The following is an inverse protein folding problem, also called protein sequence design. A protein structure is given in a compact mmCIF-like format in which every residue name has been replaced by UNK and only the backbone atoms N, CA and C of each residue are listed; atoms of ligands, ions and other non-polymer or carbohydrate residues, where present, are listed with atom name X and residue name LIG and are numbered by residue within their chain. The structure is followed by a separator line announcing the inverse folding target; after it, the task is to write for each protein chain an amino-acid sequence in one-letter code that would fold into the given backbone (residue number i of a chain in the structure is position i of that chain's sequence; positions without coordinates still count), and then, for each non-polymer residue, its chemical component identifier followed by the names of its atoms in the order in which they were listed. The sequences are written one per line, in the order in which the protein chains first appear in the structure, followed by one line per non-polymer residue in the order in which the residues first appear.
data_IF_288578880109
#
_entry.id   IF_288578880109
#
_cell.length_a   1.000
_cell.length_b   1.000
_cell.length_c   1.000
_cell.angle_alpha   90.00
_cell.angle_beta   90.00
_cell.angle_gamma   90.00
#
_symmetry.space_group_name_H-M   'P 1'
#
loop_
_entity.id
_entity.type
_entity.pdbx_description
1 polymer ?
#
# COMPACT_ATOMS: atom_id res chain seq x y z
N UNK A 1 9.05 28.52 5.06
CA UNK A 1 9.18 26.84 5.66
C UNK A 1 7.69 26.20 6.23
N UNK A 2 7.09 26.69 6.66
CA UNK A 2 5.23 26.46 6.57
C UNK A 2 5.01 25.45 5.25
N UNK A 3 4.84 25.89 4.45
CA UNK A 3 4.08 25.46 2.87
C UNK A 3 5.08 24.36 2.79
N UNK A 4 6.50 23.90 3.05
CA UNK A 4 7.17 23.10 2.84
C UNK A 4 6.51 21.30 3.54
N UNK A 5 6.00 22.02 4.66
CA UNK A 5 5.19 20.91 5.88
C UNK A 5 4.35 20.72 5.75
N UNK A 6 3.93 21.33 4.49
CA UNK A 6 1.94 20.96 4.14
C UNK A 6 2.18 19.63 3.17
N UNK A 7 3.50 19.45 2.29
CA UNK A 7 3.81 18.59 1.22
C UNK A 7 3.61 17.97 1.62
N UNK A 8 2.51 16.42 1.34
CA UNK A 8 2.59 14.68 1.86
C UNK A 8 3.94 14.13 1.65
N UNK A 9 4.57 14.53 -0.11
CA UNK A 9 5.73 13.95 -0.34
C UNK A 9 6.84 13.94 1.30
N UNK A 10 6.95 15.46 1.55
CA UNK A 10 7.93 15.88 2.11
C UNK A 10 7.64 15.74 3.61
N UNK A 11 6.34 15.55 4.30
CA UNK A 11 6.22 14.47 5.38
C UNK A 11 6.76 13.30 5.50
N UNK A 12 6.68 12.30 4.41
CA UNK A 12 7.19 10.98 3.71
C UNK A 12 8.15 10.79 4.45
N UNK A 13 9.39 11.76 3.44
CA UNK A 13 10.36 12.12 3.45
C UNK A 13 11.36 12.07 5.01
N UNK A 14 10.85 12.67 5.35
CA UNK A 14 10.83 13.19 6.51
C UNK A 14 10.83 12.01 7.88
N UNK A 15 9.66 11.22 7.42
CA UNK A 15 9.51 10.23 8.41
C UNK A 15 10.47 8.84 8.13
N UNK A 16 10.72 8.76 6.60
CA UNK A 16 12.10 8.18 6.48
C UNK A 16 13.48 8.43 7.48
N UNK A 17 13.80 9.47 6.92
CA UNK A 17 15.00 10.06 7.98
C UNK A 17 14.85 9.79 9.13
N UNK A 18 13.84 10.51 9.93
CA UNK A 18 13.54 9.95 11.46
C UNK A 18 13.63 8.49 11.68
N UNK A 19 12.54 7.95 10.90
CA UNK A 19 12.51 6.30 11.09
C UNK A 19 13.95 5.55 11.27
N UNK A 20 14.62 5.97 9.99
CA UNK A 20 16.25 5.23 10.24
C UNK A 20 17.32 5.52 11.15
N UNK A 21 17.09 6.97 11.95
CA UNK A 21 17.52 7.58 12.98
C UNK A 21 17.64 6.84 14.36
N UNK A 22 16.21 6.82 14.16
CA UNK A 22 15.45 6.46 15.59
C UNK A 22 15.66 4.79 15.71
N UNK A 23 15.82 3.73 15.16
CA UNK A 23 15.88 2.81 14.50
C UNK A 23 17.20 2.30 14.84
N UNK A 24 18.35 3.10 14.39
CA UNK A 24 19.56 3.13 15.16
C UNK A 24 20.05 3.16 16.63
N UNK A 25 19.04 3.93 17.40
CA UNK A 25 19.18 4.67 18.37
C UNK A 25 18.71 3.92 19.63
N UNK A 26 17.32 3.58 19.15
CA UNK A 26 16.33 3.22 20.27
C UNK A 26 16.77 1.19 20.58
N UNK A 27 16.69 1.50 22.29
CA UNK A 27 16.87 0.23 23.24
C UNK A 27 15.43 -1.18 22.37
N UNK A 28 15.92 -2.00 22.89
CA UNK A 28 14.92 -3.46 22.46
C UNK A 28 13.05 -2.87 22.95
N UNK A 29 13.18 -2.59 24.23
CA UNK A 29 12.10 -2.44 24.75
C UNK A 29 11.32 -1.09 24.03
N UNK A 30 11.96 -0.18 23.46
CA UNK A 30 11.02 1.24 22.81
C UNK A 30 10.59 0.39 21.43
N UNK A 31 11.49 -0.22 20.85
CA UNK A 31 11.40 -1.16 19.76
C UNK A 31 10.18 -1.87 19.34
N UNK A 32 10.03 -2.51 20.38
CA UNK A 32 8.86 -3.54 20.67
C UNK A 32 7.17 -2.73 21.11
N UNK A 33 7.58 -1.27 21.33
CA UNK A 33 6.06 -0.49 20.89
C UNK A 33 5.85 -0.13 19.57
N UNK A 34 7.27 -0.17 19.27
CA UNK A 34 7.06 0.77 17.67
C UNK A 34 7.37 -0.19 16.89
N UNK A 35 6.99 -1.61 17.14
CA UNK A 35 6.51 -2.74 16.27
C UNK A 35 4.84 -2.75 16.33
N UNK A 36 4.50 -2.70 18.10
CA UNK A 36 3.07 -2.85 18.06
C UNK A 36 2.35 -1.68 17.47
N UNK A 37 2.95 -0.24 17.43
CA UNK A 37 2.24 0.46 16.84
C UNK A 37 1.87 0.26 15.42
N UNK A 38 3.21 0.27 14.52
CA UNK A 38 3.31 -0.78 13.39
C UNK A 38 2.09 -1.03 13.30
N UNK A 39 2.13 -1.88 13.18
CA UNK A 39 1.42 -3.49 13.49
C UNK A 39 0.26 -3.36 13.58
N UNK A 40 -0.66 -2.43 14.48
CA UNK A 40 -1.87 -1.82 14.67
C UNK A 40 -2.10 -1.11 13.32
N UNK A 41 -1.47 0.15 12.79
CA UNK A 41 -1.57 0.93 11.76
C UNK A 41 -1.85 0.35 10.72
N UNK A 42 -0.81 -1.07 10.11
CA UNK A 42 -0.92 -1.92 9.10
C UNK A 42 -2.05 -3.05 9.27
N UNK A 43 -2.33 -3.29 10.37
CA UNK A 43 -4.10 -4.01 10.10
C UNK A 43 -4.86 -2.93 10.10
N UNK A 44 -5.10 -1.46 10.14
CA UNK A 44 -5.76 -0.26 9.88
C UNK A 44 -5.70 -0.31 8.61
N UNK A 45 -4.64 0.13 7.80
CA UNK A 45 -4.77 0.33 6.56
C UNK A 45 -5.55 -1.01 5.59
N UNK A 46 -4.55 -1.85 6.04
CA UNK A 46 -5.08 -3.28 5.16
C UNK A 46 -6.70 -3.68 5.58
N UNK A 47 -7.51 -3.37 6.35
CA UNK A 47 -8.78 -3.13 6.41
C UNK A 47 -9.83 -2.48 5.56
N UNK A 48 -8.91 -1.24 5.04
CA UNK A 48 -9.33 0.09 4.63
C UNK A 48 -9.31 -0.05 3.08
N UNK A 49 -8.15 -1.04 2.74
CA UNK A 49 -7.76 -1.16 0.86
C UNK A 49 -8.97 -1.83 0.79
N UNK A 50 -9.74 -2.83 0.57
CA UNK A 50 -11.18 -3.16 0.43
C UNK A 50 -11.83 -2.28 -0.30
N UNK A 51 -12.32 -1.36 0.87
CA UNK A 51 -13.33 -0.66 1.01
C UNK A 51 -12.94 0.37 0.35
N UNK A 52 -11.49 0.81 -0.19
CA UNK A 52 -11.16 2.05 -1.00
C UNK A 52 -11.40 1.42 -2.70
N UNK A 53 -11.07 0.14 -2.59
CA UNK A 53 -11.42 -0.23 -4.36
C UNK A 53 -12.52 -0.37 -4.59
N UNK A 54 -13.43 -0.58 -3.80
CA UNK A 54 -14.98 -0.83 -3.81
C UNK A 54 -15.05 0.71 -4.11
N UNK A 55 -15.39 1.71 -3.18
CA UNK A 55 -15.25 3.39 -3.41
C UNK A 55 -14.76 3.67 -4.83
N UNK A 56 -13.64 3.52 -5.30
CA UNK A 56 -13.40 4.53 -6.16
C UNK A 56 -13.25 3.30 -7.81
N UNK A 57 -13.37 2.06 -7.89
CA UNK A 57 -13.52 1.20 -8.81
C UNK A 57 -14.61 1.40 -9.51
N UNK A 58 -15.93 0.96 -8.54
CA UNK A 58 -17.33 0.89 -8.79
C UNK A 58 -17.81 2.12 -9.38
N UNK A 59 -17.72 3.58 -8.71
CA UNK A 59 -18.31 4.47 -9.20
C UNK A 59 -16.91 5.25 -10.44
N UNK A 60 -16.40 4.79 -10.84
CA UNK A 60 -15.34 4.89 -11.91
C UNK A 60 -15.81 4.23 -13.18
N UNK A 61 -16.20 2.89 -12.87
CA UNK A 61 -16.66 2.36 -14.41
C UNK A 61 -18.41 2.69 -14.50
N UNK A 62 -18.79 3.38 -13.64
CA UNK A 62 -20.75 3.88 -13.88
C UNK A 62 -20.31 5.58 -14.71
N UNK A 63 -18.92 6.03 -14.44
CA UNK A 63 -18.58 7.44 -15.32
C UNK A 63 -18.37 7.39 -16.73
N UNK A 64 -17.78 5.67 -16.94
CA UNK A 64 -17.64 5.50 -18.53
C UNK A 64 -19.29 4.99 -19.41
N UNK A 65 -20.03 4.97 -18.54
CA UNK A 65 -21.39 4.87 -19.38
C UNK A 65 -21.45 3.83 -20.30
N UNK A 66 -21.88 3.74 -21.36
CA UNK A 66 -22.48 2.65 -22.33
C UNK A 66 -20.65 2.64 -23.00
N UNK A 67 -19.95 2.82 -22.71
CA UNK A 67 -18.76 2.42 -23.09
C UNK A 67 -17.77 1.83 -22.35
N UNK A 68 -18.36 1.52 -21.05
CA UNK A 68 -17.75 0.84 -20.23
C UNK A 68 -17.02 -0.34 -20.35
N UNK A 69 -17.98 -1.14 -20.56
CA UNK A 69 -17.48 -2.14 -20.84
C UNK A 69 -16.21 -2.65 -21.79
N UNK A 70 -16.60 -2.11 -23.10
CA UNK A 70 -15.56 -2.11 -24.77
C UNK A 70 -13.94 -1.23 -23.85
N UNK A 71 -13.87 -0.57 -23.06
CA UNK A 71 -12.95 0.41 -22.75
C UNK A 71 -12.30 -0.36 -20.96
N UNK A 72 -13.38 -0.96 -20.28
CA UNK A 72 -12.52 -2.15 -19.74
C UNK A 72 -11.95 -3.23 -20.16
N UNK A 73 -12.30 -4.00 -21.20
CA UNK A 73 -11.88 -4.81 -21.87
C UNK A 73 -10.38 -4.03 -22.24
N UNK A 74 -10.52 -3.26 -22.88
CA UNK A 74 -9.11 -2.76 -23.59
C UNK A 74 -8.38 -2.37 -22.57
N UNK A 75 -8.62 -2.09 -21.34
CA UNK A 75 -7.48 -1.50 -20.71
C UNK A 75 -6.83 -3.23 -20.38
N UNK A 76 -8.07 -3.96 -19.85
CA UNK A 76 -7.38 -5.03 -19.24
C UNK A 76 -5.84 -5.87 -20.38
N UNK A 77 -6.58 -6.26 -21.50
CA UNK A 77 -5.33 -5.97 -22.55
C UNK A 77 -4.36 -5.49 -22.72
N UNK A 78 -4.50 -4.00 -22.48
CA UNK A 78 -3.20 -3.30 -22.49
C UNK A 78 -2.05 -3.47 -21.39
N UNK A 79 -3.14 -3.81 -20.21
CA UNK A 79 -2.36 -3.95 -18.47
C UNK A 79 -1.57 -5.23 -18.73
N UNK A 80 -2.33 -6.40 -19.46
CA UNK A 80 -1.23 -7.81 -19.87
C UNK A 80 -0.58 -7.75 -20.38
N UNK A 81 -0.77 -7.16 -21.24
CA UNK A 81 0.21 -6.64 -22.07
C UNK A 81 1.68 -6.21 -21.56
N UNK A 82 1.83 -5.04 -21.03
CA UNK A 82 2.48 -4.55 -20.19
C UNK A 82 2.91 -4.93 -19.36
N UNK A 83 2.21 -5.98 -18.63
CA UNK A 83 2.90 -6.86 -17.46
C UNK A 83 3.86 -8.14 -17.55
N UNK A 84 3.25 -8.39 -19.38
CA UNK A 84 3.91 -9.53 -19.82
C UNK A 84 6.01 -8.71 -20.53
N UNK A 85 5.74 -7.28 -21.01
CA UNK A 85 6.89 -6.80 -21.50
C UNK A 85 7.54 -6.68 -20.19
N UNK A 86 6.74 -6.13 -19.15
CA UNK A 86 7.43 -5.72 -18.56
C UNK A 86 8.40 -6.80 -17.37
N UNK A 87 8.02 -8.22 -17.32
CA UNK A 87 8.35 -9.20 -17.18
C UNK A 87 9.61 -9.83 -18.03
N UNK A 88 9.52 -9.70 -19.15
CA UNK A 88 10.03 -9.95 -20.15
C UNK A 88 11.75 -8.82 -19.61
N UNK A 89 11.51 -7.79 -19.76
CA UNK A 89 12.18 -6.51 -19.42
C UNK A 89 13.19 -7.00 -18.22
N UNK A 90 12.54 -7.33 -16.97
CA UNK A 90 12.75 -7.84 -15.75
C UNK A 90 13.88 -8.86 -15.90
N UNK A 91 13.46 -9.86 -17.01
CA UNK A 91 14.33 -10.90 -16.67
C UNK A 91 15.28 -10.93 -17.77
N UNK A 92 15.56 -10.20 -18.54
CA UNK A 92 16.07 -9.53 -19.38
C UNK A 92 17.62 -9.42 -19.16
N UNK A 93 16.71 -7.90 -17.59
CA UNK A 93 18.00 -7.28 -17.16
C UNK A 93 18.35 -8.13 -16.06
N UNK A 94 17.83 -8.79 -15.26
CA UNK A 94 18.34 -9.61 -14.12
C UNK A 94 19.14 -10.77 -14.67
N UNK A 95 19.40 -11.73 -15.69
CA UNK A 95 20.21 -12.20 -16.49
C UNK A 95 21.63 -11.61 -16.78
N UNK A 96 21.26 -10.27 -17.67
CA UNK A 96 22.60 -9.20 -17.41
C UNK A 96 23.38 -9.02 -16.30
N UNK A 97 22.57 -8.45 -15.25
CA UNK A 97 23.17 -7.87 -14.21
C UNK A 97 23.26 -8.80 -13.18
N UNK A 98 22.71 -10.08 -12.89
CA UNK A 98 22.78 -10.84 -11.64
C UNK A 98 24.26 -11.75 -11.45
N UNK A 99 25.23 -11.90 -12.94
CA UNK A 99 26.03 -12.36 -13.01
C UNK A 99 26.99 -11.71 -12.57
N UNK A 100 27.17 -10.27 -12.86
CA UNK A 100 28.28 -9.05 -12.23
C UNK A 100 28.17 -8.49 -10.77
N UNK A 101 26.61 -9.25 -10.03
CA UNK A 101 26.62 -8.65 -8.81
C UNK A 101 27.32 -10.07 -7.62
N UNK A 102 28.08 -9.80 -7.20
CA UNK A 102 28.87 -10.61 -5.92
C UNK A 102 27.67 -10.31 -4.95
N UNK A 103 26.14 -11.30 -5.51
CA UNK A 103 25.51 -11.24 -4.34
C UNK A 103 25.73 -12.16 -3.37
N UNK A 104 26.02 -11.88 -1.88
CA UNK A 104 26.42 -12.85 -0.90
C UNK A 104 24.94 -13.45 -0.60
N UNK A 105 24.85 -14.50 -0.58
CA UNK A 105 23.19 -15.57 -0.58
C UNK A 105 23.30 -15.41 1.14
N UNK A 106 23.86 -15.72 1.94
CA UNK A 106 24.37 -15.28 3.24
C UNK A 106 23.72 -14.09 3.89
N UNK A 107 22.88 -13.71 4.34
CA UNK A 107 22.89 -12.46 4.87
C UNK A 107 22.74 -12.76 6.57
N UNK A 108 23.97 -13.22 6.47
CA UNK A 108 24.02 -13.61 8.54
C UNK A 108 24.18 -12.50 9.41
N UNK A 109 23.32 -12.52 10.29
CA UNK A 109 23.11 -11.29 11.19
C UNK A 109 22.07 -10.60 11.16
N UNK A 110 21.10 -10.53 10.43
CA UNK A 110 20.13 -9.97 10.64
C UNK A 110 19.27 -10.11 12.55
N UNK A 111 19.06 -9.23 13.24
CA UNK A 111 18.39 -9.18 14.17
C UNK A 111 16.61 -9.55 13.90
N UNK A 112 16.41 -10.42 14.43
CA UNK A 112 14.73 -10.47 14.84
C UNK A 112 14.20 -9.07 15.16
N UNK A 113 13.43 -8.57 14.41
CA UNK A 113 12.31 -8.13 15.56
C UNK A 113 11.80 -8.55 16.44
N UNK A 114 11.71 -7.90 17.47
CA UNK A 114 10.81 -8.29 18.88
C UNK A 114 9.70 -8.66 18.65
N UNK A 115 9.17 -9.33 19.39
CA UNK A 115 7.44 -9.64 19.09
C UNK A 115 6.53 -8.76 19.61
N UNK A 116 5.37 -8.21 19.13
CA UNK A 116 4.50 -7.66 19.03
C UNK A 116 4.12 -7.70 20.59
N UNK A 117 3.63 -6.68 21.65
CA UNK A 117 3.11 -6.18 23.00
C UNK A 117 2.06 -6.88 22.92
N UNK A 118 0.78 -6.47 21.98
CA UNK A 118 -1.00 -6.42 21.68
C UNK A 118 -1.14 -6.77 20.41
N UNK A 119 -1.47 -8.16 20.22
CA UNK A 119 -1.90 -8.57 18.61
C UNK A 119 -3.38 -7.78 18.49
N UNK A 120 -3.70 -6.65 17.95
CA UNK A 120 -5.17 -6.53 17.38
C UNK A 120 -5.38 -7.03 16.22
N UNK A 121 -6.08 -8.00 15.94
CA UNK A 121 -6.35 -8.77 14.75
C UNK A 121 -7.65 -8.18 14.65
N UNK A 122 -8.03 -6.89 13.30
CA UNK A 122 -8.74 -6.48 12.34
C UNK A 122 -8.71 -7.38 11.33
N UNK A 123 -9.65 -8.81 11.34
CA UNK A 123 -9.97 -8.71 9.77
C UNK A 123 -10.41 -8.44 9.12
N UNK A 124 -10.09 -8.65 7.59
CA UNK A 124 -10.17 -7.65 6.14
C UNK A 124 -11.78 -8.63 5.64
N UNK A 125 -12.56 -6.92 5.39
CA UNK A 125 -14.07 -7.36 5.07
C UNK A 125 -14.09 -8.83 3.92
N UNK A 126 -13.09 -8.30 2.82
CA UNK A 126 -12.94 -9.32 2.17
C UNK A 126 -11.10 -9.41 1.41
N UNK A 127 -10.94 -10.52 0.93
CA UNK A 127 -9.99 -10.02 -0.07
C UNK A 127 -9.44 -8.91 -1.29
N UNK A 128 -8.47 -8.47 -1.46
CA UNK A 128 -8.32 -7.53 -2.30
C UNK A 128 -9.00 -8.03 -3.45
N UNK A 129 -8.87 -9.07 -4.39
CA UNK A 129 -8.71 -9.36 -5.19
C UNK A 129 -10.84 -10.02 -5.23
N UNK A 130 -11.39 -10.36 -4.38
CA UNK A 130 -12.98 -10.35 -4.38
C UNK A 130 -13.26 -9.24 -4.37
N UNK A 131 -12.57 -8.03 -3.46
CA UNK A 131 -13.56 -6.47 -3.90
C UNK A 131 -12.91 -6.14 -5.18
N UNK A 132 -12.02 -5.88 -6.05
CA UNK A 132 -11.51 -5.86 -7.44
C UNK A 132 -12.85 -6.45 -8.20
N UNK A 133 -13.33 -7.94 -8.05
CA UNK A 133 -14.29 -8.20 -9.26
C UNK A 133 -15.77 -7.97 -8.62
N UNK A 134 -15.91 -7.86 -7.31
CA UNK A 134 -17.03 -7.31 -6.81
C UNK A 134 -17.09 -5.83 -7.47
N UNK A 135 -16.36 -4.64 -7.51
CA UNK A 135 -16.36 -3.17 -7.87
C UNK A 135 -16.87 -3.54 -9.35
N UNK A 136 -15.98 -4.31 -9.91
CA UNK A 136 -16.31 -4.36 -11.96
C UNK A 136 -17.49 -4.86 -11.62
N UNK A 137 -18.03 -5.86 -11.42
CA UNK A 137 -19.67 -6.54 -11.55
C UNK A 137 -20.91 -5.41 -11.33
N UNK A 138 -20.33 -5.34 -10.40
CA UNK A 138 -21.31 -3.60 -9.94
C UNK A 138 -21.37 -2.39 -10.58
N UNK A 139 -20.13 -2.02 -10.99
CA UNK A 139 -19.82 -0.91 -12.18
C UNK A 139 -20.36 -1.27 -13.33
N UNK A 140 -20.11 -2.45 -13.89
CA UNK A 140 -20.87 -2.90 -14.93
C UNK A 140 -22.48 -2.91 -14.91
N UNK A 141 -22.78 -3.89 -13.71
CA UNK A 141 -24.35 -4.25 -13.13
C UNK A 141 -24.77 -2.97 -13.63
N UNK A 142 -24.52 -1.44 -12.81
CA UNK A 142 -25.15 -0.08 -12.36
C UNK A 142 -24.91 0.49 -13.80
N UNK A 143 -24.10 0.31 -14.55
CA UNK A 143 -24.02 0.80 -16.40
C UNK A 143 -25.01 0.37 -16.95
N UNK A 144 -25.24 -1.00 -17.01
CA UNK A 144 -26.22 -1.71 -18.10
C UNK A 144 -27.74 -1.79 -17.73
N UNK A 145 -28.23 -1.26 -16.42
CA UNK A 145 -29.40 -1.40 -15.79
C UNK A 145 -29.95 0.31 -16.02
N UNK A 146 -29.00 1.25 -16.56
CA UNK A 146 -28.96 2.32 -16.32
C UNK A 146 -30.00 3.31 -15.25
N UNK A 147 -29.47 2.64 -14.15
CA UNK A 147 -30.20 2.53 -12.59
C UNK A 147 -28.91 4.36 -12.00
N UNK A 148 -30.24 5.27 -11.87
CA UNK A 148 -29.78 6.67 -11.67
C UNK A 148 -29.71 6.57 -9.91
N UNK A 149 -29.99 5.70 -9.97
CA UNK A 149 -30.24 5.69 -7.85
C UNK A 149 -28.74 5.46 -7.86
N UNK A 150 -28.38 4.21 -8.14
CA UNK A 150 -27.56 3.29 -8.01
C UNK A 150 -25.67 4.14 -8.13
N UNK A 151 -25.83 4.81 -9.60
CA UNK A 151 -25.15 5.42 -9.73
C UNK A 151 -25.01 6.88 -8.94
N UNK A 152 -25.37 7.37 -8.15
CA UNK A 152 -25.99 8.24 -7.35
C UNK A 152 -25.32 8.21 -5.95
N UNK A 153 -25.54 7.03 -5.85
CA UNK A 153 -25.29 5.89 -4.50
C UNK A 153 -23.84 5.77 -4.57
N UNK A 154 -23.35 5.19 -5.47
CA UNK A 154 -21.61 4.80 -5.52
C UNK A 154 -20.97 6.24 -5.75
N UNK A 155 -21.66 7.02 -5.93
CA UNK A 155 -20.78 8.46 -6.29
C UNK A 155 -20.55 9.22 -4.76
N UNK A 156 -21.87 8.82 -4.42
CA UNK A 156 -21.76 9.46 -2.52
C UNK A 156 -20.89 8.07 -1.90
N UNK A 157 -20.93 7.05 -2.13
CA UNK A 157 -20.16 6.32 -1.55
C UNK A 157 -18.77 6.63 -1.59
N UNK A 158 -18.22 7.25 -3.14
CA UNK A 158 -16.89 7.27 -3.25
C UNK A 158 -16.51 9.26 -2.16
N UNK A 159 -17.47 9.65 -2.28
CA UNK A 159 -16.97 10.57 -1.35
C UNK A 159 -17.06 10.58 0.42
N UNK A 160 -17.46 9.41 0.74
CA UNK A 160 -17.29 9.06 1.92
C UNK A 160 -15.71 8.08 1.84
N UNK A 161 -15.73 7.30 1.28
CA UNK A 161 -14.51 6.61 1.14
C UNK A 161 -13.57 7.92 1.15
N UNK A 162 -13.40 8.66 0.14
CA UNK A 162 -12.34 9.65 -0.25
C UNK A 162 -11.89 10.39 1.04
N UNK A 163 -13.03 10.90 2.18
CA UNK A 163 -12.98 11.60 3.58
C UNK A 163 -12.27 10.68 4.47
N UNK A 164 -12.79 9.27 4.44
CA UNK A 164 -12.11 8.29 5.32
C UNK A 164 -9.97 8.51 4.82
N UNK A 165 -10.01 8.38 3.48
CA UNK A 165 -8.72 8.23 3.47
C UNK A 165 -7.68 9.55 3.64
N UNK A 166 -8.53 10.73 3.35
CA UNK A 166 -8.32 12.01 3.74
C UNK A 166 -8.13 12.20 4.82
N UNK A 167 -8.73 11.71 5.66
CA UNK A 167 -8.96 12.49 6.95
C UNK A 167 -8.21 11.66 8.24
N UNK A 168 -8.19 9.92 7.93
CA UNK A 168 -7.46 8.97 8.46
C UNK A 168 -6.11 8.42 8.45
N UNK A 169 -6.60 7.71 6.75
CA UNK A 169 -5.34 7.61 6.38
C UNK A 169 -3.99 8.14 5.81
N UNK A 170 -4.61 9.20 5.07
CA UNK A 170 -3.26 10.09 4.84
C UNK A 170 -2.31 10.63 5.81
N UNK A 171 -2.89 11.38 6.86
CA UNK A 171 -2.04 11.59 8.08
C UNK A 171 -1.29 10.22 9.16
N UNK A 172 -1.74 9.24 9.33
CA UNK A 172 -1.39 8.03 9.27
C UNK A 172 -0.35 7.76 8.85
N UNK A 173 0.12 8.08 7.31
CA UNK A 173 1.06 7.28 6.64
C UNK A 173 2.53 7.98 7.05
N UNK A 174 2.63 8.64 6.91
CA UNK A 174 4.13 9.29 8.10
C UNK A 174 4.43 8.47 8.92
N UNK A 175 3.89 8.44 9.76
CA UNK A 175 3.88 7.59 11.10
C UNK A 175 4.11 6.54 10.87
N UNK A 176 3.28 5.77 10.10
CA UNK A 176 3.19 4.05 9.48
C UNK A 176 4.99 3.95 8.95
N UNK A 177 5.03 4.89 8.04
CA UNK A 177 6.43 4.84 7.10
C UNK A 177 7.69 4.94 7.89
N UNK A 178 7.88 6.17 9.15
CA UNK A 178 8.75 6.22 10.00
C UNK A 178 8.90 4.66 11.10
N UNK A 179 7.85 4.18 10.99
CA UNK A 179 7.75 2.77 12.24
C UNK A 179 8.28 1.62 11.03
N UNK A 180 8.03 1.78 10.12
CA UNK A 180 8.59 0.94 8.75
C UNK A 180 9.78 0.92 8.75
N UNK A 181 10.64 2.20 8.27
CA UNK A 181 11.96 2.04 8.11
C UNK A 181 12.91 2.75 9.91
N UNK A 182 12.41 2.48 10.72
CA UNK A 182 12.88 2.50 12.32
C UNK A 182 12.82 0.78 12.41
N UNK A 183 11.96 -0.06 12.17
CA UNK A 183 12.29 -1.82 12.28
C UNK A 183 12.97 -1.79 11.31
N UNK A 184 13.45 -1.95 10.07
CA UNK A 184 14.15 -1.80 9.13
C UNK A 184 16.18 -1.52 9.53
N UNK A 185 16.04 -0.51 10.16
CA UNK A 185 16.85 0.06 10.29
C UNK A 185 17.87 -0.90 11.49
N UNK A 186 16.58 -1.05 12.09
CA UNK A 186 16.96 -1.88 13.69
C UNK A 186 17.73 -2.82 13.44
N UNK A 187 17.31 -4.21 12.43
CA UNK A 187 17.54 -5.01 11.64
C UNK A 187 19.08 -5.26 10.90
N UNK A 188 19.07 -3.98 10.38
CA UNK A 188 19.95 -3.88 9.75
C UNK A 188 21.02 -3.52 10.33
N UNK A 189 21.18 -3.01 11.37
CA UNK A 189 22.13 -2.74 12.02
C UNK A 189 23.10 -3.65 12.77
N UNK A 190 23.22 -5.05 12.59
CA UNK A 190 23.70 -6.25 12.31
C UNK A 190 24.95 -6.27 11.55
N UNK A 191 24.49 -5.51 10.50
CA UNK A 191 25.22 -5.83 9.17
C UNK A 191 26.91 -4.69 9.04
N UNK A 192 26.44 -3.71 9.47
CA UNK A 192 27.59 -2.56 9.65
C UNK A 192 28.49 -2.62 10.73
N UNK A 193 28.27 -3.58 12.01
CA UNK A 193 29.37 -3.67 13.03
C UNK A 193 30.41 -4.69 13.24
N UNK A 194 29.53 -5.65 12.19
CA UNK A 194 30.89 -7.13 11.49
C UNK A 194 31.93 -7.10 10.64
N UNK A 195 31.91 -5.56 10.65
CA UNK A 195 32.99 -5.43 9.31
C UNK A 195 34.23 -4.46 10.00
#
# INVERSE_FOLDING_TARGET
MKKLFDNLPFRLLLGIIIGVILGQVFPESVMKVVVTLQYIMGQLITFCVPLIIIGFIAPSITKLGKNASRLLGVAIVIAYVSSVCAALMSTGAGYALIPHLSIDTEVAGLRTLPDVVFELNIPQIMSVMSALVLSVLVGLAATWTNSKLTCDFLGEFQNIVLDIVGKIIIPMLPFYIAATFCNLSYEGMKIGRAS
#
